data_IF_140191782913
#
_entry.id   IF_140191782913
#
_cell.length_a   1.000
_cell.length_b   1.000
_cell.length_c   1.000
_cell.angle_alpha   90.00
_cell.angle_beta   90.00
_cell.angle_gamma   90.00
#
_symmetry.space_group_name_H-M   'P 1'
#
loop_
_entity.id
_entity.type
_entity.pdbx_description
1 polymer ?
#
# COMPACT_ATOMS: atom_id res chain seq x y z
N UNK A 1 -28.87 -28.31 -2.62
CA UNK A 1 -28.65 -28.27 -1.19
C UNK A 1 -29.19 -27.65 -0.50
N UNK A 2 -29.91 -27.46 0.53
CA UNK A 2 -30.65 -26.88 1.66
C UNK A 2 -30.11 -25.08 2.12
N UNK A 3 -30.87 -24.34 1.47
CA UNK A 3 -30.87 -23.13 1.37
C UNK A 3 -30.80 -22.63 3.16
N UNK A 4 -29.03 -22.70 3.06
CA UNK A 4 -28.93 -22.22 4.62
C UNK A 4 -29.37 -20.81 4.49
N UNK A 5 -30.40 -20.98 5.51
CA UNK A 5 -30.91 -19.43 6.36
C UNK A 5 -29.87 -18.74 7.13
N UNK A 6 -29.66 -17.57 6.93
CA UNK A 6 -28.67 -16.18 7.76
C UNK A 6 -28.84 -17.15 9.23
N UNK A 7 -29.78 -17.59 9.75
CA UNK A 7 -29.66 -17.86 11.16
C UNK A 7 -28.47 -19.54 11.61
N UNK A 8 -28.94 -19.75 10.17
CA UNK A 8 -28.02 -21.67 10.60
C UNK A 8 -26.62 -20.75 10.29
N UNK A 9 -26.15 -19.92 9.70
CA UNK A 9 -25.30 -19.40 9.39
C UNK A 9 -24.57 -18.63 10.38
N UNK A 10 -25.38 -17.95 10.95
CA UNK A 10 -24.83 -17.15 12.78
C UNK A 10 -24.34 -18.32 13.34
N UNK A 11 -25.16 -19.31 13.91
CA UNK A 11 -25.26 -20.50 14.24
C UNK A 11 -23.92 -22.08 14.63
N UNK A 12 -23.50 -21.43 13.21
CA UNK A 12 -22.47 -22.30 12.69
C UNK A 12 -21.07 -21.62 13.09
N UNK A 13 -21.16 -20.03 13.09
CA UNK A 13 -20.04 -19.37 13.38
C UNK A 13 -20.10 -18.84 14.94
N UNK A 14 -21.06 -19.16 15.51
CA UNK A 14 -21.18 -19.17 17.07
C UNK A 14 -20.09 -20.41 17.61
N UNK A 15 -20.26 -21.25 16.84
CA UNK A 15 -19.80 -22.42 16.90
C UNK A 15 -18.38 -22.71 16.66
N UNK A 16 -17.85 -22.00 15.69
CA UNK A 16 -16.40 -22.17 15.88
C UNK A 16 -15.43 -20.97 16.47
N UNK A 17 -16.88 -19.70 16.85
CA UNK A 17 -15.92 -18.66 17.57
C UNK A 17 -15.70 -19.12 19.11
N UNK A 18 -16.72 -20.26 19.42
CA UNK A 18 -17.06 -20.71 21.14
C UNK A 18 -15.43 -21.61 20.90
N UNK A 19 -15.47 -22.55 19.92
CA UNK A 19 -14.49 -23.68 20.04
C UNK A 19 -13.07 -23.11 19.82
N UNK A 20 -12.52 -21.65 19.30
CA UNK A 20 -11.15 -21.57 19.17
C UNK A 20 -11.56 -19.95 18.53
N UNK A 21 -10.85 -18.64 19.29
CA UNK A 21 -10.86 -17.85 19.19
C UNK A 21 -9.21 -17.21 17.98
N UNK A 22 -8.98 -17.85 17.65
CA UNK A 22 -7.82 -17.85 16.73
C UNK A 22 -7.89 -17.42 15.28
N UNK A 23 -6.68 -16.78 14.88
CA UNK A 23 -6.98 -16.22 13.45
C UNK A 23 -7.94 -17.22 12.52
N UNK A 24 -6.86 -18.27 12.50
CA UNK A 24 -7.73 -19.48 11.60
C UNK A 24 -9.15 -19.44 11.84
N UNK A 25 -9.91 -19.67 13.14
CA UNK A 25 -11.29 -19.52 12.76
C UNK A 25 -11.64 -17.94 12.57
N UNK A 26 -11.15 -17.07 12.76
CA UNK A 26 -11.43 -15.54 11.90
C UNK A 26 -11.84 -15.75 10.34
N UNK A 27 -10.52 -16.25 9.65
CA UNK A 27 -10.40 -16.62 8.30
C UNK A 27 -11.62 -17.86 8.17
N UNK A 28 -11.30 -18.87 8.57
CA UNK A 28 -12.69 -19.71 8.58
C UNK A 28 -14.33 -19.20 8.55
N UNK A 29 -14.22 -18.21 9.31
CA UNK A 29 -16.02 -17.35 9.48
C UNK A 29 -16.02 -16.76 8.23
N UNK A 30 -14.98 -15.85 7.74
CA UNK A 30 -14.93 -14.87 6.93
C UNK A 30 -15.26 -15.70 5.26
N UNK A 31 -14.74 -16.90 5.23
CA UNK A 31 -14.66 -17.77 4.40
C UNK A 31 -16.05 -17.97 4.04
N UNK A 32 -16.89 -18.82 5.23
CA UNK A 32 -18.31 -19.15 5.84
C UNK A 32 -19.43 -17.94 5.03
N UNK A 33 -18.83 -16.63 5.40
CA UNK A 33 -19.54 -15.40 5.30
C UNK A 33 -19.95 -15.49 3.78
N UNK A 34 -18.44 -15.68 3.09
CA UNK A 34 -18.29 -14.65 1.85
C UNK A 34 -18.98 -15.67 0.65
N UNK A 35 -18.83 -17.26 0.97
CA UNK A 35 -19.32 -18.49 0.39
C UNK A 35 -20.89 -18.64 0.38
N UNK A 36 -22.08 -17.96 1.72
CA UNK A 36 -23.10 -17.32 1.80
C UNK A 36 -23.27 -16.37 0.81
N UNK A 37 -22.64 -15.45 0.79
CA UNK A 37 -22.82 -14.10 -0.08
C UNK A 37 -23.00 -14.50 -1.85
N UNK A 38 -21.53 -15.34 -2.20
CA UNK A 38 -21.83 -15.77 -3.26
C UNK A 38 -22.74 -16.87 -3.62
N UNK A 39 -23.51 -17.41 -2.90
CA UNK A 39 -24.42 -18.78 -3.27
C UNK A 39 -25.74 -17.81 -3.13
N UNK A 40 -25.97 -16.99 -2.44
CA UNK A 40 -27.18 -16.11 -2.03
C UNK A 40 -27.37 -14.68 -3.20
N UNK A 41 -26.09 -14.52 -4.12
CA UNK A 41 -26.13 -13.25 -5.26
C UNK A 41 -27.26 -13.81 -6.19
N UNK A 42 -27.86 -15.00 -6.22
CA UNK A 42 -28.91 -15.37 -7.64
C UNK A 42 -30.42 -14.80 -6.86
N UNK A 43 -30.84 -14.53 -5.93
CA UNK A 43 -31.80 -14.68 -5.42
C UNK A 43 -32.07 -12.64 -4.66
N UNK A 44 -32.22 -11.96 -5.88
CA UNK A 44 -32.44 -10.96 -5.49
C UNK A 44 -34.23 -10.45 -4.88
N UNK A 45 -34.79 -11.81 -4.60
CA UNK A 45 -35.76 -12.03 -3.39
C UNK A 45 -35.62 -12.48 -1.99
N UNK A 46 -35.30 -11.87 -0.91
CA UNK A 46 -35.23 -12.26 0.43
C UNK A 46 -36.26 -12.33 0.65
N UNK A 47 -37.18 -13.51 0.53
CA UNK A 47 -38.10 -13.74 0.83
C UNK A 47 -38.74 -12.97 2.17
N UNK A 48 -39.82 -11.73 1.46
CA UNK A 48 -39.89 -10.80 2.25
C UNK A 48 -40.83 -11.15 3.97
N UNK A 49 -41.28 -13.13 3.69
CA UNK A 49 -42.04 -13.95 4.57
C UNK A 49 -41.09 -13.86 5.65
N UNK A 50 -39.54 -14.40 5.50
CA UNK A 50 -38.48 -14.72 6.61
C UNK A 50 -38.06 -13.56 7.23
N UNK A 51 -38.55 -12.40 7.02
CA UNK A 51 -37.90 -11.21 7.28
C UNK A 51 -38.54 -10.72 8.56
N UNK A 52 -40.43 -10.91 9.09
CA UNK A 52 -40.37 -10.74 10.24
C UNK A 52 -40.04 -11.38 11.73
N UNK A 53 -39.02 -12.02 11.60
CA UNK A 53 -38.08 -12.31 12.94
C UNK A 53 -36.90 -11.91 13.71
N UNK A 54 -36.18 -11.17 12.50
CA UNK A 54 -35.45 -10.47 12.83
C UNK A 54 -35.38 -8.94 13.20
N UNK A 55 -35.70 -8.72 14.32
CA UNK A 55 -35.95 -7.32 14.65
C UNK A 55 -34.64 -6.37 15.35
N UNK A 56 -33.52 -6.51 14.24
CA UNK A 56 -32.78 -5.08 14.76
C UNK A 56 -31.77 -4.80 13.66
N UNK A 57 -31.86 -5.64 12.57
CA UNK A 57 -30.89 -5.25 11.30
C UNK A 57 -32.28 -5.83 10.03
N UNK A 58 -32.97 -4.60 9.45
CA UNK A 58 -33.76 -4.52 8.33
C UNK A 58 -33.36 -5.17 6.86
N UNK A 59 -32.09 -5.09 7.11
CA UNK A 59 -31.41 -6.13 5.75
C UNK A 59 -30.12 -6.81 6.70
N UNK A 60 -30.20 -8.40 6.20
CA UNK A 60 -28.71 -9.19 6.87
C UNK A 60 -27.57 -8.74 5.93
N UNK A 61 -26.88 -7.44 6.34
CA UNK A 61 -25.97 -6.89 5.69
C UNK A 61 -24.69 -7.67 5.94
N UNK A 62 -24.29 -8.65 5.89
CA UNK A 62 -22.82 -9.47 5.82
C UNK A 62 -21.80 -8.78 6.18
N UNK A 63 -21.25 -7.92 5.92
CA UNK A 63 -20.37 -7.02 5.67
C UNK A 63 -20.89 -6.06 7.22
N UNK A 64 -22.02 -5.58 7.41
CA UNK A 64 -22.11 -4.59 8.87
C UNK A 64 -21.71 -6.04 10.31
N UNK A 65 -22.36 -7.21 9.63
CA UNK A 65 -22.38 -8.26 10.66
C UNK A 65 -20.54 -8.71 11.01
N UNK A 66 -19.58 -8.63 9.84
CA UNK A 66 -18.38 -9.06 10.34
C UNK A 66 -17.51 -7.93 10.68
N UNK A 67 -17.78 -6.49 10.74
CA UNK A 67 -17.86 -5.13 11.29
C UNK A 67 -18.31 -5.25 12.82
N UNK A 68 -19.31 -5.70 12.95
CA UNK A 68 -19.64 -5.43 14.35
C UNK A 68 -19.75 -5.88 15.11
N UNK A 69 -20.02 -7.43 14.92
CA UNK A 69 -20.10 -8.44 15.77
C UNK A 69 -18.86 -8.95 15.80
N UNK A 70 -18.16 -9.35 14.81
CA UNK A 70 -16.99 -9.86 14.54
C UNK A 70 -15.76 -9.26 14.49
N UNK A 71 -15.87 -7.53 14.63
CA UNK A 71 -15.15 -6.76 14.81
C UNK A 71 -13.70 -6.71 14.36
N UNK A 72 -13.96 -6.83 12.67
CA UNK A 72 -13.06 -7.09 11.68
C UNK A 72 -11.86 -6.30 11.64
N UNK A 73 -12.31 -4.61 12.10
CA UNK A 73 -11.02 -3.77 11.98
C UNK A 73 -9.99 -3.81 13.09
N UNK A 74 -10.28 -4.62 14.36
CA UNK A 74 -9.76 -4.93 15.88
C UNK A 74 -9.02 -6.28 15.53
N UNK A 75 -9.01 -7.02 14.27
CA UNK A 75 -8.04 -7.70 13.85
C UNK A 75 -6.79 -7.95 13.86
N UNK A 76 -6.09 -9.25 14.07
CA UNK A 76 -4.48 -9.39 13.06
C UNK A 76 -4.44 -8.44 11.65
N UNK A 77 -3.69 -8.25 11.12
CA UNK A 77 -3.60 -7.60 9.87
C UNK A 77 -3.58 -8.97 8.66
N UNK A 78 -3.41 -10.31 8.95
CA UNK A 78 -3.66 -11.47 8.21
C UNK A 78 -4.84 -11.80 8.17
N UNK A 79 -5.69 -11.66 9.00
CA UNK A 79 -7.53 -11.75 9.37
C UNK A 79 -8.50 -10.65 8.95
N UNK A 80 -7.26 -9.57 8.44
CA UNK A 80 -8.01 -8.70 7.63
C UNK A 80 -7.09 -8.67 6.16
N UNK A 81 -6.45 -9.04 5.98
CA UNK A 81 -6.11 -9.52 4.54
C UNK A 81 -6.52 -10.06 4.58
N UNK A 82 -6.69 -11.77 4.68
CA UNK A 82 -7.81 -12.62 4.05
C UNK A 82 -9.03 -11.94 3.97
N UNK A 83 -9.51 -11.31 4.78
CA UNK A 83 -11.05 -10.66 4.33
C UNK A 83 -11.37 -9.53 3.38
N UNK A 84 -9.97 -9.08 2.89
CA UNK A 84 -9.73 -8.36 1.57
C UNK A 84 -9.68 -8.75 0.70
N UNK A 85 -9.10 -9.93 0.69
CA UNK A 85 -8.88 -10.86 0.00
C UNK A 85 -10.03 -11.96 -1.10
N UNK A 86 -10.92 -12.60 0.02
CA UNK A 86 -11.94 -13.24 -0.19
C UNK A 86 -13.00 -12.70 -1.12
N UNK A 87 -13.32 -13.79 -2.42
CA UNK A 87 -14.33 -13.38 -3.12
C UNK A 87 -16.14 -13.73 -2.47
N UNK A 88 -16.98 -12.83 -2.60
CA UNK A 88 -16.77 -11.12 -3.02
C UNK A 88 -16.31 -9.94 -2.45
N UNK A 89 -15.22 -9.61 -3.03
CA UNK A 89 -14.47 -8.22 -2.59
C UNK A 89 -15.37 -7.27 -1.57
N UNK A 90 -15.04 -7.12 -0.42
CA UNK A 90 -16.09 -5.68 0.46
C UNK A 90 -15.93 -4.49 -0.42
N UNK A 91 -17.10 -3.73 -0.23
CA UNK A 91 -17.30 -2.45 -0.51
C UNK A 91 -16.25 -1.38 -0.17
N UNK A 92 -16.16 -0.68 -1.26
CA UNK A 92 -15.06 0.60 -0.72
C UNK A 92 -14.99 0.93 0.94
N UNK A 93 -16.05 1.49 1.36
CA UNK A 93 -16.55 1.92 2.43
C UNK A 93 -15.52 0.78 3.59
N UNK A 94 -16.18 -0.53 3.27
CA UNK A 94 -15.78 -1.42 4.14
C UNK A 94 -14.28 -1.70 4.25
N UNK A 95 -13.44 -1.71 3.12
CA UNK A 95 -12.11 -1.81 2.81
C UNK A 95 -11.55 -0.53 3.70
N UNK A 96 -11.98 0.39 3.38
CA UNK A 96 -11.67 1.70 4.04
C UNK A 96 -11.62 1.63 5.68
N UNK A 97 -12.64 1.18 6.33
CA UNK A 97 -13.14 1.31 7.89
C UNK A 97 -12.39 -0.20 8.27
N UNK A 98 -11.97 -1.26 7.33
CA UNK A 98 -10.87 -2.37 7.79
C UNK A 98 -9.41 -1.58 7.83
N UNK A 99 -8.69 -0.55 7.02
CA UNK A 99 -7.53 -0.36 7.55
C UNK A 99 -7.37 0.52 7.87
N UNK A 100 -7.95 1.91 7.90
CA UNK A 100 -7.87 2.93 8.57
C UNK A 100 -7.40 2.79 9.90
N UNK A 101 -5.75 3.20 10.13
CA UNK A 101 -6.11 3.19 11.51
C UNK A 101 -4.57 2.11 11.55
N UNK A 102 -4.62 1.30 10.58
CA UNK A 102 -3.83 0.18 10.61
C UNK A 102 -2.22 0.91 9.85
N UNK A 103 -1.31 0.48 11.09
CA UNK A 103 0.13 0.87 10.41
C UNK A 103 0.62 -0.37 10.05
N UNK A 104 0.28 -1.60 9.07
CA UNK A 104 1.02 -2.54 8.65
C UNK A 104 1.04 -2.30 7.01
N UNK A 105 2.09 -1.57 6.73
CA UNK A 105 2.37 -1.45 5.29
C UNK A 105 1.97 -2.12 4.18
N UNK A 106 2.00 -3.43 4.04
CA UNK A 106 1.67 -4.54 3.41
C UNK A 106 -0.22 -4.70 2.86
N UNK A 107 -0.47 -4.42 4.18
CA UNK A 107 -1.83 -4.34 4.35
C UNK A 107 -2.57 -3.56 3.58
N UNK A 108 -1.83 -2.40 4.00
CA UNK A 108 -2.77 -0.66 3.18
C UNK A 108 -2.17 -1.24 1.37
N UNK A 109 -0.84 -1.77 1.06
CA UNK A 109 -0.62 -2.27 -0.24
C UNK A 109 -1.98 -2.94 -0.33
N UNK A 110 -2.64 -4.31 -0.16
CA UNK A 110 -3.20 -4.81 0.02
C UNK A 110 -4.65 -4.37 -0.32
N UNK A 111 -4.80 -3.35 0.82
CA UNK A 111 -6.52 -2.37 0.55
C UNK A 111 -6.21 -1.88 -0.75
N UNK A 112 -5.00 -0.99 -1.47
CA UNK A 112 -5.19 -0.26 -2.69
C UNK A 112 -5.34 -1.11 -3.73
N UNK A 113 -4.78 -2.28 -3.92
CA UNK A 113 -5.35 -2.98 -4.90
C UNK A 113 -6.31 -3.20 -5.05
N UNK A 114 -7.21 -3.94 -3.48
CA UNK A 114 -8.39 -4.02 -4.25
C UNK A 114 -9.69 -3.19 -4.34
N UNK A 115 -9.09 -1.60 -3.77
CA UNK A 115 -10.03 -0.47 -3.84
C UNK A 115 -9.60 -0.09 -5.51
N UNK A 116 -8.49 -0.36 -5.75
CA UNK A 116 -8.52 0.07 -7.50
C UNK A 116 -8.60 -0.61 -8.38
N UNK A 117 -8.31 -1.89 -8.15
CA UNK A 117 -8.31 -3.22 -9.06
C UNK A 117 -10.02 -3.33 -8.82
N UNK A 118 -10.16 -3.87 -8.21
CA UNK A 118 -11.89 -4.53 -8.01
C UNK A 118 -12.85 -3.57 -7.62
N UNK A 119 -12.64 -2.18 -7.04
CA UNK A 119 -13.27 -1.26 -6.45
C UNK A 119 -13.71 0.24 -7.28
N UNK A 120 -12.26 0.01 -8.39
CA UNK A 120 -12.46 1.37 -8.91
C UNK A 120 -12.38 2.48 -8.38
N UNK A 121 -11.92 2.70 -7.14
CA UNK A 121 -12.54 4.29 -5.99
C UNK A 121 -11.07 5.07 -6.04
N UNK A 122 -10.91 5.94 -6.62
CA UNK A 122 -9.47 6.62 -6.27
C UNK A 122 -9.79 7.22 -5.60
N UNK A 123 -10.73 7.70 -4.91
CA UNK A 123 -11.11 8.84 -3.71
C UNK A 123 -10.79 8.30 -2.72
N UNK A 124 -11.44 6.97 -2.01
CA UNK A 124 -11.59 6.35 -0.82
C UNK A 124 -10.06 6.00 -0.49
N UNK A 125 -8.81 5.36 -1.59
CA UNK A 125 -7.68 4.98 -1.93
C UNK A 125 -7.23 6.59 -1.37
N UNK A 126 -7.09 7.53 -1.99
CA UNK A 126 -6.13 8.63 -1.79
C UNK A 126 -6.79 8.63 -0.41
N UNK A 127 -7.59 9.04 0.06
CA UNK A 127 -8.34 9.11 1.58
C UNK A 127 -7.54 8.28 2.19
N UNK A 128 -7.27 6.93 2.05
CA UNK A 128 -6.73 5.80 2.83
C UNK A 128 -5.55 5.98 3.07
N UNK A 129 -4.65 6.51 1.80
CA UNK A 129 -3.24 7.06 1.73
C UNK A 129 -3.26 7.87 2.60
N UNK A 130 -3.58 9.11 2.75
CA UNK A 130 -3.81 10.10 3.85
C UNK A 130 -4.02 10.03 5.07
N UNK A 131 -5.18 9.05 5.62
CA UNK A 131 -5.15 8.50 7.16
C UNK A 131 -4.06 7.83 7.56
N UNK A 132 -3.96 6.72 6.68
CA UNK A 132 -2.78 5.89 7.75
C UNK A 132 -1.24 6.59 7.49
N UNK A 133 -0.81 7.67 6.49
CA UNK A 133 0.19 8.56 6.45
C UNK A 133 0.39 8.99 8.03
N UNK A 134 -1.03 9.65 8.45
CA UNK A 134 -0.98 10.71 9.79
C UNK A 134 -0.12 9.09 10.79
N UNK A 135 -1.04 8.22 10.71
CA UNK A 135 -0.32 7.30 11.46
C UNK A 135 1.06 6.43 11.61
N UNK A 136 1.87 6.65 10.18
CA UNK A 136 3.03 6.49 9.72
C UNK A 136 3.96 7.76 10.65
N UNK A 137 3.48 9.16 10.18
CA UNK A 137 4.48 10.16 11.26
C UNK A 137 4.48 10.07 12.40
N UNK A 138 3.50 9.53 13.17
CA UNK A 138 3.50 9.93 14.65
C UNK A 138 4.61 8.83 14.64
N UNK A 139 4.39 7.37 14.53
CA UNK A 139 5.39 6.51 14.51
C UNK A 139 6.64 6.44 14.39
N UNK A 140 6.78 7.43 12.73
CA UNK A 140 7.79 8.16 12.60
C UNK A 140 8.57 8.94 13.42
N UNK A 141 8.19 9.54 14.19
CA UNK A 141 8.47 10.72 15.03
C UNK A 141 8.93 10.11 16.33
N UNK A 142 8.22 9.38 16.81
CA UNK A 142 8.75 8.04 18.09
C UNK A 142 9.76 7.12 17.71
N UNK A 143 10.04 6.55 16.31
CA UNK A 143 11.37 6.34 16.18
C UNK A 143 12.47 6.92 15.78
N UNK A 144 12.55 8.31 15.41
CA UNK A 144 13.45 9.25 15.55
C UNK A 144 14.08 9.73 16.71
N UNK A 145 12.90 10.24 17.55
CA UNK A 145 12.65 10.83 18.80
C UNK A 145 13.80 9.48 20.28
N UNK A 146 13.54 8.12 19.57
CA UNK A 146 14.25 7.20 20.16
C UNK A 146 15.14 6.73 19.93
N UNK A 147 15.68 6.78 18.73
CA UNK A 147 16.93 6.72 17.50
C UNK A 147 17.64 8.33 18.62
N UNK A 148 17.48 9.33 18.15
CA UNK A 148 17.78 10.80 18.63
C UNK A 148 18.59 10.09 20.32
N UNK A 149 17.03 9.96 21.18
CA UNK A 149 17.77 9.80 22.91
C UNK A 149 18.93 8.57 22.83
N UNK A 150 18.89 7.70 21.98
CA UNK A 150 19.96 6.54 22.10
C UNK A 150 21.41 6.95 21.71
N UNK A 151 21.29 7.37 20.89
CA UNK A 151 22.53 8.72 20.55
C UNK A 151 22.75 9.92 21.04
N UNK A 152 22.00 10.52 22.12
CA UNK A 152 22.72 11.42 22.88
C UNK A 152 22.86 10.50 24.16
N UNK A 153 22.79 9.56 24.05
CA UNK A 153 23.25 8.52 25.81
C UNK A 153 24.44 7.78 25.46
N UNK A 154 24.59 7.73 24.16
CA UNK A 154 25.64 7.12 23.80
C UNK A 154 27.18 7.97 23.78
N UNK A 155 26.23 9.25 22.90
CA UNK A 155 27.35 10.55 22.98
C UNK A 155 27.98 10.83 24.35
N UNK A 156 26.97 11.21 25.48
CA UNK A 156 27.34 11.42 26.80
C UNK A 156 28.02 9.88 27.36
N UNK A 157 27.89 9.23 27.20
CA UNK A 157 28.43 8.11 27.90
C UNK A 157 29.65 7.95 27.31
N UNK A 158 29.73 8.09 26.03
CA UNK A 158 31.50 7.65 25.45
C UNK A 158 32.28 8.80 26.23
N UNK A 159 31.45 10.56 26.07
CA UNK A 159 32.26 12.00 26.41
C UNK A 159 32.87 11.88 28.33
N UNK A 160 31.74 10.91 29.09
CA UNK A 160 32.07 10.72 30.51
C UNK A 160 33.39 9.56 30.92
N UNK A 161 33.09 8.89 30.03
CA UNK A 161 34.61 7.41 29.42
C UNK A 161 35.80 7.93 29.58
N UNK A 162 36.08 8.90 28.29
CA UNK A 162 37.06 9.89 28.19
C UNK A 162 37.71 11.15 29.13
N UNK A 163 36.71 11.43 29.59
CA UNK A 163 36.89 12.31 31.24
C UNK A 163 37.53 11.48 31.99
N UNK A 164 37.51 10.46 32.05
CA UNK A 164 38.29 9.59 33.59
C UNK A 164 39.18 9.23 33.09
N UNK A 165 40.11 8.85 31.58
CA UNK A 165 40.90 8.02 30.83
C UNK A 165 41.83 8.88 30.66
N UNK A 166 41.74 10.51 29.99
CA UNK A 166 42.45 10.65 29.17
C UNK A 166 42.65 12.14 29.95
N UNK A 167 43.93 13.36 29.83
CA UNK A 167 43.89 14.77 30.08
C UNK A 167 43.96 15.37 28.34
N UNK A 168 43.41 16.27 28.22
CA UNK A 168 43.21 16.96 27.10
C UNK A 168 42.80 16.44 25.72
N UNK A 169 41.95 15.87 25.77
CA UNK A 169 40.69 15.44 24.77
C UNK A 169 40.10 15.87 24.49
N UNK A 170 39.86 17.21 24.09
CA UNK A 170 38.41 18.13 23.05
C UNK A 170 38.66 17.34 21.90
N UNK A 171 39.59 17.86 21.26
CA UNK A 171 39.66 17.15 19.67
C UNK A 171 39.21 16.05 19.77
N UNK A 172 39.00 14.48 20.54
CA UNK A 172 38.69 13.23 20.03
C UNK A 172 37.52 13.81 20.27
N UNK A 173 36.94 14.34 21.26
CA UNK A 173 35.45 14.84 21.77
C UNK A 173 34.64 15.11 20.38
N UNK A 174 35.08 16.46 19.77
CA UNK A 174 34.97 17.40 18.67
C UNK A 174 35.23 16.19 17.24
N UNK A 175 35.87 15.17 17.37
CA UNK A 175 36.29 14.14 16.08
C UNK A 175 34.64 13.24 16.16
N UNK A 176 34.29 12.46 17.25
CA UNK A 176 33.09 11.49 17.47
C UNK A 176 32.34 12.60 17.47
N UNK A 177 31.61 13.75 18.14
CA UNK A 177 30.56 14.13 18.13
C UNK A 177 30.28 14.36 16.28
N UNK A 178 31.34 14.76 15.63
CA UNK A 178 31.23 15.11 14.47
C UNK A 178 30.87 14.20 13.65
N UNK A 179 31.54 12.61 13.56
CA UNK A 179 31.50 11.41 13.37
C UNK A 179 29.66 10.93 13.81
N UNK A 180 29.26 11.10 14.60
CA UNK A 180 28.24 10.65 14.78
C UNK A 180 27.10 11.74 14.62
N UNK A 181 27.59 12.91 14.32
CA UNK A 181 26.44 13.93 13.94
C UNK A 181 26.38 13.19 12.19
N UNK A 182 27.62 13.40 11.41
CA UNK A 182 27.58 12.86 10.27
C UNK A 182 26.77 11.50 10.24
N UNK A 183 27.04 10.46 10.81
CA UNK A 183 26.17 9.24 10.93
C UNK A 183 24.28 9.55 10.77
N UNK A 184 24.06 10.48 12.37
CA UNK A 184 22.44 10.75 11.98
C UNK A 184 21.97 11.45 10.72
N UNK A 185 22.39 12.70 10.04
CA UNK A 185 22.60 13.18 8.91
C UNK A 185 22.25 12.10 7.71
N UNK A 186 23.49 11.07 7.12
CA UNK A 186 23.34 9.71 6.52
C UNK A 186 22.37 9.29 6.98
N UNK A 187 21.67 8.98 7.67
CA UNK A 187 20.69 7.98 8.30
C UNK A 187 18.93 8.93 7.72
N UNK A 188 19.38 9.69 7.61
CA UNK A 188 18.45 11.16 6.77
C UNK A 188 18.64 10.99 5.30
N UNK A 189 19.85 11.41 4.80
CA UNK A 189 20.00 11.22 3.13
C UNK A 189 19.56 10.32 2.89
N UNK A 190 19.67 8.98 3.26
CA UNK A 190 20.04 7.83 2.73
C UNK A 190 18.47 6.86 3.09
N UNK A 191 17.56 7.24 3.73
CA UNK A 191 15.93 6.93 3.85
C UNK A 191 15.70 7.75 2.54
N UNK A 192 16.21 8.45 1.84
CA UNK A 192 15.25 8.25 0.66
C UNK A 192 15.09 8.13 -0.46
N UNK A 193 14.49 6.52 -0.43
CA UNK A 193 14.36 5.56 -1.97
C UNK A 193 13.83 6.55 -3.08
N UNK A 194 14.41 6.12 -4.28
CA UNK A 194 13.96 6.48 -5.20
C UNK A 194 13.08 5.17 -5.85
N UNK A 195 11.85 5.76 -6.46
CA UNK A 195 10.58 4.93 -6.99
C UNK A 195 9.87 4.93 -8.27
N UNK A 196 9.90 4.53 -8.92
CA UNK A 196 9.79 4.38 -10.95
C UNK A 196 8.04 5.30 -10.36
N UNK A 197 7.81 5.76 -11.46
CA UNK A 197 6.42 6.72 -11.67
C UNK A 197 6.24 8.10 -10.89
N UNK A 198 6.83 8.38 -9.98
CA UNK A 198 6.83 9.50 -8.58
C UNK A 198 7.77 9.80 -8.54
N UNK A 199 7.99 11.21 -7.94
CA UNK A 199 9.14 11.91 -7.14
C UNK A 199 8.61 12.74 -6.05
N UNK A 200 9.55 13.07 -5.37
CA UNK A 200 9.13 14.59 -4.05
C UNK A 200 9.13 15.61 -4.85
N UNK A 201 8.44 16.86 -4.73
CA UNK A 201 8.48 17.61 -5.20
C UNK A 201 9.93 18.69 -4.62
N UNK A 202 10.99 19.04 -5.43
CA UNK A 202 11.97 19.63 -5.21
C UNK A 202 12.06 20.83 -3.66
N UNK A 203 11.01 21.15 -3.73
CA UNK A 203 10.54 21.85 -2.34
C UNK A 203 10.53 21.19 -0.88
N UNK A 204 10.58 19.96 -1.04
CA UNK A 204 10.67 18.79 0.40
C UNK A 204 11.78 18.91 0.91
N UNK A 205 11.53 19.59 2.02
CA UNK A 205 13.03 18.94 3.11
C UNK A 205 13.29 17.54 3.44
N UNK A 206 14.65 16.75 3.74
CA UNK A 206 15.09 15.87 4.06
C UNK A 206 14.00 15.02 5.19
N UNK A 207 13.62 16.06 5.95
CA UNK A 207 13.11 15.78 6.89
C UNK A 207 11.44 15.27 6.70
N UNK A 208 10.82 16.15 5.92
CA UNK A 208 9.91 15.88 5.27
C UNK A 208 9.89 14.37 4.53
N UNK A 209 10.76 14.08 3.75
CA UNK A 209 10.99 12.82 2.94
C UNK A 209 11.00 11.89 3.75
N UNK A 210 11.97 11.80 4.84
CA UNK A 210 12.08 10.64 6.03
C UNK A 210 10.73 10.40 6.64
N UNK A 211 9.98 11.49 7.13
CA UNK A 211 8.43 11.27 7.78
C UNK A 211 7.36 10.99 6.88
N UNK A 212 7.68 10.93 5.43
CA UNK A 212 6.36 10.86 4.93
C UNK A 212 6.74 9.55 3.78
N UNK A 213 8.24 8.69 4.15
CA UNK A 213 8.48 7.86 3.38
C UNK A 213 7.42 6.32 2.89
N UNK A 214 6.70 6.31 4.20
CA UNK A 214 5.45 5.38 4.09
C UNK A 214 4.70 5.88 3.10
N UNK A 215 4.13 6.74 2.87
CA UNK A 215 3.36 7.64 2.23
C UNK A 215 3.57 7.34 0.92
N UNK A 216 4.85 8.03 0.37
CA UNK A 216 5.51 7.83 -0.59
C UNK A 216 5.59 6.44 -1.63
N UNK A 217 5.75 5.48 -0.27
CA UNK A 217 5.74 4.05 -0.79
C UNK A 217 4.55 3.91 -1.54
N UNK A 218 3.19 4.32 -0.84
CA UNK A 218 1.99 4.03 -1.18
C UNK A 218 1.37 4.58 -2.04
N UNK A 219 1.79 5.80 -2.23
CA UNK A 219 1.72 6.78 -3.70
C UNK A 219 2.33 6.03 -4.86
N UNK A 220 3.97 5.68 -4.35
CA UNK A 220 3.92 4.83 -5.82
C UNK A 220 3.75 3.51 -6.20
N UNK A 221 2.82 2.92 -4.79
CA UNK A 221 2.16 1.68 -5.32
C UNK A 221 0.75 2.31 -6.27
N UNK A 222 0.38 3.06 -5.46
CA UNK A 222 -1.08 3.66 -5.98
C UNK A 222 -0.80 4.09 -7.60
N UNK A 223 0.19 4.99 -7.83
CA UNK A 223 0.92 5.19 -9.40
C UNK A 223 0.91 3.93 -10.46
N UNK A 224 2.04 3.54 -9.93
CA UNK A 224 1.72 1.95 -10.44
C UNK A 224 0.62 1.34 -10.79
N UNK A 225 -0.44 0.84 -9.76
CA UNK A 225 -1.61 0.43 -10.35
C UNK A 225 -2.62 0.97 -11.21
N UNK A 226 -2.57 2.72 -10.92
CA UNK A 226 -3.23 3.44 -12.09
C UNK A 226 -2.94 3.50 -13.31
N UNK A 227 -1.36 3.18 -13.13
CA UNK A 227 -0.65 3.52 -14.71
C UNK A 227 -0.94 2.04 -15.73
N UNK A 228 -1.06 1.05 -14.74
CA UNK A 228 -0.98 -0.52 -15.22
C UNK A 228 -2.66 -0.55 -16.01
N UNK A 229 -3.27 0.17 -15.17
CA UNK A 229 -5.16 -0.09 -15.24
C UNK A 229 -5.57 1.15 -16.56
N UNK A 230 -4.94 2.32 -16.38
CA UNK A 230 -5.77 3.72 -16.68
C UNK A 230 -4.57 4.27 -17.85
N UNK A 231 -3.08 4.15 -17.95
CA UNK A 231 -2.61 4.63 -19.03
C UNK A 231 -1.88 3.70 -19.99
N UNK A 232 -1.81 4.23 -21.33
CA UNK A 232 -0.84 2.79 -22.37
C UNK A 232 0.63 3.36 -22.12
N UNK A 233 1.31 2.18 -21.51
CA UNK A 233 2.57 2.37 -21.31
C UNK A 233 3.18 0.98 -22.13
N UNK A 234 4.17 0.78 -22.18
CA UNK A 234 4.80 -0.06 -22.81
C UNK A 234 4.63 -1.27 -22.72
N UNK A 235 4.52 -1.91 -21.70
CA UNK A 235 4.03 -3.27 -20.79
C UNK A 235 2.44 -3.58 -21.11
N UNK A 236 1.81 -2.38 -21.44
CA UNK A 236 0.33 -2.85 -22.04
C UNK A 236 -0.35 -2.23 -23.25
N UNK A 237 0.91 -1.72 -24.11
CA UNK A 237 0.20 -1.07 -25.09
C UNK A 237 -0.42 -2.05 -26.28
N UNK A 238 -0.03 -3.43 -26.45
CA UNK A 238 -0.23 -4.67 -26.70
C UNK A 238 -1.81 -4.69 -26.36
N UNK A 239 -2.24 -3.93 -25.29
CA UNK A 239 -3.70 -4.32 -25.25
C UNK A 239 -4.55 -2.71 -24.97
N UNK A 240 -4.18 -2.10 -25.98
CA UNK A 240 -5.04 -1.18 -26.62
C UNK A 240 -6.32 -1.23 -27.05
N UNK A 241 -6.04 -2.24 -27.66
CA UNK A 241 -7.67 -2.74 -28.17
C UNK A 241 -8.05 -3.92 -27.22
N UNK A 242 -7.72 -4.11 -26.32
CA UNK A 242 -8.32 -5.34 -25.59
C UNK A 242 -9.29 -4.65 -24.72
N UNK A 243 -10.18 -5.37 -25.29
CA UNK A 243 -11.92 -5.64 -24.59
C UNK A 243 -11.41 -5.26 -23.04
N UNK A 244 -10.75 -5.66 -22.59
CA UNK A 244 -10.11 -5.66 -20.80
C UNK A 244 -9.84 -4.81 -20.65
N UNK A 245 -9.07 -3.82 -21.44
CA UNK A 245 -9.27 -2.47 -20.35
C UNK A 245 -10.40 -1.43 -21.20
N UNK A 246 -11.30 -1.66 -21.86
CA UNK A 246 -12.38 -0.91 -22.14
C UNK A 246 -13.45 -1.54 -20.91
N UNK A 247 -13.41 -2.46 -20.74
CA UNK A 247 -14.24 -3.16 -19.70
C UNK A 247 -13.94 -2.77 -18.32
N UNK A 248 -12.68 -2.35 -17.99
CA UNK A 248 -12.13 -2.12 -16.83
C UNK A 248 -12.19 -0.75 -16.82
N UNK A 249 -12.42 0.19 -18.03
CA UNK A 249 -12.69 1.79 -17.67
C UNK A 249 -14.05 1.55 -17.41
N UNK A 250 -15.36 0.62 -18.26
CA UNK A 250 -16.74 0.26 -18.14
C UNK A 250 -16.86 0.75 -16.59
N UNK A 251 -17.60 1.43 -16.04
CA UNK A 251 -17.95 1.77 -14.43
C UNK A 251 -17.01 2.59 -13.63
N UNK A 252 -16.06 3.33 -14.04
CA UNK A 252 -15.62 4.79 -13.70
C UNK A 252 -16.68 5.43 -13.90
N UNK A 253 -16.86 6.77 -12.77
CA UNK A 253 -17.47 7.89 -12.85
C UNK A 253 -17.22 8.98 -13.79
N UNK A 254 -15.48 9.06 -13.89
CA UNK A 254 -15.03 9.83 -14.28
C UNK A 254 -14.29 9.38 -15.94
N UNK A 255 -14.05 10.22 -17.08
CA UNK A 255 -13.27 10.65 -18.07
C UNK A 255 -11.81 9.80 -17.75
N UNK A 256 -11.07 9.49 -18.84
CA UNK A 256 -9.77 8.97 -18.49
C UNK A 256 -8.84 10.69 -18.18
N UNK A 257 -9.04 12.28 -18.34
CA UNK A 257 -8.25 12.99 -18.72
C UNK A 257 -8.99 13.67 -17.04
N UNK A 258 -10.47 13.43 -16.85
CA UNK A 258 -10.46 13.87 -15.41
C UNK A 258 -9.94 13.25 -14.33
N UNK A 259 -9.59 11.72 -14.35
CA UNK A 259 -8.99 10.99 -13.62
C UNK A 259 -7.19 11.39 -13.49
N UNK A 260 -6.83 11.30 -14.74
CA UNK A 260 -5.60 12.27 -14.72
C UNK A 260 -5.37 13.44 -13.96
N UNK A 261 -6.32 14.49 -14.40
CA UNK A 261 -5.77 15.67 -13.36
C UNK A 261 -6.20 15.23 -12.04
N UNK A 262 -7.33 14.73 -11.83
CA UNK A 262 -7.72 14.30 -10.34
C UNK A 262 -6.59 13.76 -10.03
N UNK A 263 -5.85 12.87 -10.24
CA UNK A 263 -4.73 11.62 -9.53
C UNK A 263 -3.65 12.88 -9.65
N UNK A 264 -3.12 13.75 -10.74
CA UNK A 264 -2.25 14.68 -10.63
C UNK A 264 -2.56 16.15 -9.52
N UNK A 265 -3.28 16.29 -9.25
CA UNK A 265 -3.73 16.93 -8.19
C UNK A 265 -3.79 16.97 -6.93
N UNK A 266 -4.20 15.50 -6.98
CA UNK A 266 -4.25 14.97 -5.57
C UNK A 266 -2.72 14.51 -5.13
N UNK A 267 -2.08 14.25 -5.76
CA UNK A 267 -0.44 13.71 -5.74
C UNK A 267 0.38 15.17 -5.52
N UNK A 268 -0.07 15.89 -6.18
CA UNK A 268 0.33 17.01 -5.74
C UNK A 268 0.16 17.58 -4.30
N UNK A 269 -0.84 18.00 -4.18
CA UNK A 269 -1.27 18.47 -2.61
C UNK A 269 -0.75 17.49 -2.08
N UNK A 270 0.15 15.89 -1.86
CA UNK A 270 0.71 15.19 -1.03
C UNK A 270 2.03 15.78 -1.14
N UNK A 271 2.39 16.90 -2.06
CA UNK A 271 4.03 17.21 -2.23
C UNK A 271 4.66 15.98 -3.49
N UNK A 272 4.26 15.36 -3.97
CA UNK A 272 4.47 14.21 -4.89
C UNK A 272 4.38 15.03 -6.13
N UNK A 273 4.83 14.19 -7.13
CA UNK A 273 5.07 14.43 -9.12
C UNK A 273 4.71 13.13 -9.65
N UNK A 274 4.09 13.22 -10.60
CA UNK A 274 4.13 12.15 -11.55
C UNK A 274 5.54 12.02 -12.36
N UNK A 275 6.10 11.02 -12.43
CA UNK A 275 7.71 11.11 -13.61
C UNK A 275 7.27 10.21 -14.53
N UNK A 276 7.96 10.13 -15.27
CA UNK A 276 8.39 9.16 -16.33
C UNK A 276 9.12 8.15 -15.81
N UNK A 277 8.54 6.47 -15.96
CA UNK A 277 9.63 5.18 -15.50
C UNK A 277 10.87 5.78 -16.96
N UNK A 278 11.66 5.45 -16.41
CA UNK A 278 13.38 5.95 -17.17
C UNK A 278 13.28 5.29 -18.41
N UNK A 279 12.42 3.85 -18.17
CA UNK A 279 12.07 3.29 -19.53
C UNK A 279 11.40 3.41 -20.28
N UNK A 280 10.15 4.61 -19.83
CA UNK A 280 8.95 5.41 -21.05
C UNK A 280 9.87 6.45 -21.49
N UNK A 281 10.60 6.90 -20.83
CA UNK A 281 11.68 8.07 -21.29
C UNK A 281 12.59 7.79 -22.21
N UNK A 282 13.43 6.42 -22.37
CA UNK A 282 13.96 5.66 -23.35
C UNK A 282 13.46 5.23 -23.87
N UNK A 283 12.25 4.72 -24.00
CA UNK A 283 11.49 4.40 -25.31
C UNK A 283 10.63 5.70 -26.08
N UNK A 284 10.62 6.99 -25.35
CA UNK A 284 10.09 8.31 -26.11
C UNK A 284 11.52 8.38 -26.92
N UNK A 285 12.68 8.85 -26.06
CA UNK A 285 13.59 9.34 -27.26
C UNK A 285 14.30 8.14 -27.89
N UNK A 286 13.64 6.76 -27.76
CA UNK A 286 14.19 6.07 -29.17
C UNK A 286 12.74 6.46 -30.30
N UNK A 287 11.91 6.69 -30.12
CA UNK A 287 10.75 6.90 -31.33
C UNK A 287 11.19 8.58 -31.44
N UNK A 288 11.63 9.51 -30.86
CA UNK A 288 11.39 10.47 -31.18
C UNK A 288 12.79 10.86 -32.11
N UNK A 289 13.98 10.25 -31.64
CA UNK A 289 15.42 10.44 -32.91
C UNK A 289 15.19 8.95 -33.52
N UNK A 290 14.13 8.18 -33.43
CA UNK A 290 14.09 7.68 -34.51
C UNK A 290 15.08 6.22 -34.56
N UNK A 291 15.23 6.07 -33.10
CA UNK A 291 16.90 4.82 -32.71
C UNK A 291 18.09 5.41 -32.88
N UNK A 292 18.04 6.56 -33.52
CA UNK A 292 19.24 7.21 -33.33
C UNK A 292 19.94 7.24 -32.37
N UNK A 293 20.99 6.78 -31.75
CA UNK A 293 21.99 5.95 -30.58
C UNK A 293 21.20 5.28 -29.64
N UNK A 294 20.67 4.34 -30.28
CA UNK A 294 20.37 3.12 -29.46
C UNK A 294 20.26 2.09 -30.49
N UNK A 295 21.36 1.14 -29.49
CA UNK A 295 21.66 -0.37 -30.08
C UNK A 295 20.59 -1.18 -29.99
N UNK A 296 20.16 -1.48 -31.21
CA UNK A 296 19.19 -3.19 -30.77
C UNK A 296 20.03 -4.11 -30.45
N UNK A 297 19.75 -5.09 -29.17
CA UNK A 297 20.30 -6.24 -28.58
C UNK A 297 19.10 -6.70 -28.83
N UNK A 298 19.51 -7.77 -29.82
CA UNK A 298 18.63 -8.99 -30.37
C UNK A 298 18.11 -9.82 -29.11
N UNK A 299 16.90 -10.24 -29.03
CA UNK A 299 16.30 -11.23 -27.94
C UNK A 299 17.01 -12.34 -27.54
N UNK A 300 17.61 -13.18 -28.18
CA UNK A 300 18.48 -14.48 -28.00
C UNK A 300 20.07 -13.64 -26.95
N UNK A 301 20.40 -12.67 -27.10
CA UNK A 301 21.79 -12.10 -26.27
C UNK A 301 21.16 -13.00 -24.86
N UNK A 302 21.70 -13.41 -24.36
CA UNK A 302 22.37 -14.16 -23.06
C UNK A 302 22.91 -12.71 -22.21
N UNK A 303 22.16 -12.39 -21.11
CA UNK A 303 22.81 -11.27 -20.34
C UNK A 303 23.96 -12.00 -19.87
N UNK A 304 24.60 -13.00 -19.63
CA UNK A 304 25.83 -13.26 -19.69
C UNK A 304 26.86 -13.24 -20.59
N UNK A 305 26.38 -13.18 -21.97
CA UNK A 305 27.53 -12.92 -22.64
C UNK A 305 28.36 -10.98 -22.74
N UNK A 306 27.79 -10.49 -21.61
CA UNK A 306 28.13 -9.42 -21.53
C UNK A 306 28.99 -9.46 -20.01
N UNK A 307 29.21 -10.20 -19.59
CA UNK A 307 30.24 -10.41 -18.68
C UNK A 307 31.72 -11.10 -18.70
N UNK A 308 31.82 -11.47 -20.19
CA UNK A 308 33.19 -11.81 -20.28
C UNK A 308 34.42 -10.84 -21.14
N UNK A 309 34.62 -9.75 -20.18
CA UNK A 309 35.13 -8.79 -20.78
C UNK A 309 36.28 -8.74 -19.49
N UNK A 310 37.43 -8.97 -19.38
CA UNK A 310 38.84 -8.85 -19.02
C UNK A 310 39.42 -10.62 -18.48
N UNK A 311 39.09 -11.38 -19.33
CA UNK A 311 40.18 -12.28 -19.60
C UNK A 311 41.04 -12.26 -20.39
N UNK A 312 41.73 -11.28 -20.95
CA UNK A 312 42.88 -11.63 -21.70
C UNK A 312 43.81 -9.86 -21.76
N UNK A 313 44.50 -9.06 -20.84
CA UNK A 313 44.96 -8.76 -20.48
C UNK A 313 46.07 -9.02 -19.39
#
# INVERSE_FOLDING_TARGET
MPQKGFTNLQKHIDVILRASRSDESYIKVIGLCRDFIKTNKTTNTYNLRSINNIVKYREPNIEKFLFNKIKIAQRSPDVIKAYLVKTPVPSSAFIYDAVKGQNDSQLNKVALRQLLYKKKNLETSIELIKRNGEIYRYHGVQKLQKTALLYFAGVLTFHGILEIGIKGHEFIHAMFDMYFINLFLLTLLFGGSKREGISWRPVNSIFHKYFYDLEYQLCAKYVSIYRDLFTTNVSNFHDKDSKLIRTFQDGFQYNKDEMDQFVHKKLRELGFMITQSPNEEMFREYWDHGGQGFEWVEPDKDPVDFLNINEDS
#
